data_IF_859528089767
#
_entry.id   IF_859528089767
#
_cell.length_a   1.000
_cell.length_b   1.000
_cell.length_c   1.000
_cell.angle_alpha   90.00
_cell.angle_beta   90.00
_cell.angle_gamma   90.00
#
_symmetry.space_group_name_H-M   'P 1'
#
loop_
_entity.id
_entity.type
_entity.pdbx_description
1 polymer ?
#
# COMPACT_ATOMS: atom_id res chain seq x y z
N UNK A 1 36.04 -26.19 27.47
CA UNK A 1 36.17 -25.04 27.36
C UNK A 1 36.31 -24.31 26.08
N UNK A 2 37.10 -24.46 25.55
CA UNK A 2 37.55 -23.52 24.04
C UNK A 2 36.75 -24.36 22.58
N UNK A 3 36.08 -25.29 22.91
CA UNK A 3 35.39 -25.39 21.72
C UNK A 3 33.47 -24.97 21.70
N UNK A 4 33.31 -24.72 22.95
CA UNK A 4 32.03 -24.17 23.88
C UNK A 4 32.20 -22.82 23.28
N UNK A 5 32.98 -22.02 23.39
CA UNK A 5 33.60 -20.65 23.19
C UNK A 5 33.66 -20.55 21.48
N UNK A 6 34.36 -21.55 20.97
CA UNK A 6 34.42 -21.60 19.38
C UNK A 6 32.79 -21.58 18.56
N UNK A 7 31.81 -22.19 19.20
CA UNK A 7 30.76 -22.57 18.56
C UNK A 7 29.43 -21.43 19.05
N UNK A 8 29.77 -20.42 20.33
CA UNK A 8 28.83 -19.58 20.61
C UNK A 8 29.37 -18.50 19.52
N UNK A 9 30.52 -18.01 19.64
CA UNK A 9 31.23 -16.60 18.42
C UNK A 9 30.73 -17.12 17.16
N UNK A 10 30.77 -18.26 16.54
CA UNK A 10 29.91 -18.65 15.34
C UNK A 10 28.66 -18.37 15.49
N UNK A 11 27.88 -18.49 16.07
CA UNK A 11 26.60 -18.35 15.67
C UNK A 11 26.40 -17.50 15.57
N UNK A 12 26.93 -16.75 17.12
CA UNK A 12 26.66 -14.75 17.49
C UNK A 12 27.00 -14.39 16.06
N UNK A 13 28.30 -14.72 15.54
CA UNK A 13 28.87 -14.42 14.13
C UNK A 13 27.49 -14.24 12.67
N UNK A 14 27.14 -15.76 12.81
CA UNK A 14 25.96 -15.95 11.84
C UNK A 14 24.65 -15.11 11.94
N UNK A 15 24.25 -15.02 13.55
CA UNK A 15 23.14 -14.13 13.74
C UNK A 15 22.98 -12.91 13.15
N UNK A 16 24.24 -12.64 13.62
CA UNK A 16 24.68 -10.61 13.18
C UNK A 16 24.66 -10.71 11.62
N UNK A 17 25.28 -11.46 10.76
CA UNK A 17 25.38 -11.33 9.24
C UNK A 17 24.27 -11.42 8.84
N UNK A 18 23.30 -12.55 9.31
CA UNK A 18 21.87 -12.57 9.09
C UNK A 18 20.76 -11.74 9.04
N UNK A 19 21.08 -10.88 10.63
CA UNK A 19 19.96 -9.67 10.68
C UNK A 19 20.36 -8.60 9.66
N UNK A 20 21.90 -8.31 9.71
CA UNK A 20 22.14 -7.49 9.02
C UNK A 20 21.59 -7.29 7.26
N UNK A 21 21.46 -8.55 6.66
CA UNK A 21 21.27 -8.91 5.34
C UNK A 21 19.47 -8.83 5.24
N UNK A 22 19.07 -9.18 6.59
CA UNK A 22 17.12 -9.01 6.56
C UNK A 22 16.65 -7.40 7.01
N UNK A 23 17.21 -6.65 7.74
CA UNK A 23 17.05 -5.40 7.50
C UNK A 23 17.60 -4.62 6.49
N UNK A 24 18.77 -5.04 6.04
CA UNK A 24 18.63 -4.61 4.22
C UNK A 24 17.58 -4.81 3.22
N UNK A 25 17.07 -6.06 2.97
CA UNK A 25 16.18 -6.23 2.46
C UNK A 25 14.35 -5.48 2.90
N UNK A 26 14.29 -5.59 3.82
CA UNK A 26 13.19 -4.51 4.99
C UNK A 26 13.76 -3.26 3.96
N UNK A 27 14.58 -2.59 4.39
CA UNK A 27 14.30 -1.06 3.75
C UNK A 27 14.54 -1.38 1.98
N UNK A 28 15.36 -1.64 1.60
CA UNK A 28 14.99 -1.83 0.20
C UNK A 28 13.56 -1.94 -0.11
N UNK A 29 12.88 -2.86 0.45
CA UNK A 29 11.30 -3.05 -0.14
C UNK A 29 10.47 -1.51 0.22
N UNK A 30 11.47 -1.01 1.67
CA UNK A 30 10.48 0.26 2.13
C UNK A 30 10.64 1.35 1.04
N UNK A 31 11.76 1.38 0.91
CA UNK A 31 12.50 2.88 -0.17
C UNK A 31 11.58 2.50 -1.66
N UNK A 32 11.52 1.29 -2.12
CA UNK A 32 10.63 0.73 -3.15
C UNK A 32 9.44 1.05 -3.24
N UNK A 33 8.86 0.89 -2.32
CA UNK A 33 7.36 1.65 -1.52
C UNK A 33 6.73 2.84 -1.55
N UNK A 34 8.31 3.46 -0.85
CA UNK A 34 7.61 4.90 -0.96
C UNK A 34 8.07 5.45 -2.42
N UNK A 35 8.73 4.79 -3.18
CA UNK A 35 9.29 5.36 -4.61
C UNK A 35 8.04 5.39 -5.48
N UNK A 36 7.04 4.25 -5.33
CA UNK A 36 6.20 3.83 -6.13
C UNK A 36 4.83 4.86 -5.29
N UNK A 37 4.56 5.14 -4.13
CA UNK A 37 3.68 6.32 -4.01
C UNK A 37 3.93 7.92 -4.69
N UNK A 38 5.72 7.79 -5.00
CA UNK A 38 5.68 9.09 -5.79
C UNK A 38 5.56 8.77 -7.09
N UNK A 39 6.22 8.10 -7.76
CA UNK A 39 6.24 7.47 -8.85
C UNK A 39 5.18 7.00 -9.86
N UNK A 40 4.62 8.26 -10.73
CA UNK A 40 2.97 7.87 -11.10
C UNK A 40 3.73 7.12 -12.25
N UNK A 41 5.15 7.05 -12.84
CA UNK A 41 5.18 5.97 -14.12
C UNK A 41 5.15 4.64 -13.64
N UNK A 42 5.23 4.08 -12.29
CA UNK A 42 5.15 2.82 -11.72
C UNK A 42 3.59 2.38 -11.32
N UNK A 43 3.22 3.22 -11.68
CA UNK A 43 1.87 3.10 -11.71
C UNK A 43 0.90 2.04 -12.73
N UNK A 44 -0.27 1.30 -12.30
CA UNK A 44 -0.48 0.42 -12.86
C UNK A 44 -1.92 1.52 -13.95
N UNK A 45 -1.80 2.57 -13.76
CA UNK A 45 -2.71 3.85 -14.46
C UNK A 45 -1.69 3.92 -16.27
N UNK A 46 -0.40 4.23 -15.55
CA UNK A 46 0.66 4.14 -16.25
C UNK A 46 1.01 3.19 -17.67
N UNK A 47 0.82 1.86 -17.56
CA UNK A 47 0.71 0.87 -17.85
C UNK A 47 -0.27 1.15 -18.87
N UNK A 48 -1.86 1.17 -18.48
CA UNK A 48 -2.76 1.36 -19.07
C UNK A 48 -2.84 2.55 -20.40
N UNK A 49 -2.15 3.72 -19.91
CA UNK A 49 -1.78 4.26 -20.28
C UNK A 49 -1.29 4.38 -21.74
N UNK A 50 0.04 3.49 -21.53
CA UNK A 50 1.40 3.11 -22.32
C UNK A 50 0.54 1.73 -23.09
N UNK A 51 -0.54 1.19 -22.98
CA UNK A 51 -1.37 0.15 -24.17
C UNK A 51 -2.17 0.93 -24.36
N UNK A 52 -3.14 1.46 -24.05
CA UNK A 52 -3.96 2.56 -25.43
C UNK A 52 -3.24 3.43 -26.45
N UNK A 53 -1.73 3.77 -25.80
CA UNK A 53 -1.08 4.71 -26.78
C UNK A 53 -0.82 3.76 -27.76
N UNK A 54 -0.38 2.16 -27.96
CA UNK A 54 0.21 1.59 -28.69
C UNK A 54 -0.89 1.07 -29.36
N UNK A 55 -2.38 0.41 -28.85
CA UNK A 55 -3.45 0.39 -30.03
C UNK A 55 -3.90 1.45 -30.70
N UNK A 56 -3.03 2.64 -30.12
CA UNK A 56 -3.81 3.96 -31.34
C UNK A 56 -2.68 4.32 -31.88
N UNK A 57 -1.76 3.44 -31.97
CA UNK A 57 -0.60 3.88 -32.61
C UNK A 57 0.04 5.29 -32.58
N UNK A 58 -0.05 5.61 -31.48
CA UNK A 58 0.78 7.01 -31.09
C UNK A 58 1.53 7.01 -30.27
N UNK A 59 2.61 8.14 -29.81
CA UNK A 59 3.83 7.89 -29.26
C UNK A 59 3.25 7.99 -27.71
N UNK A 60 4.56 6.96 -27.00
CA UNK A 60 3.98 7.47 -25.60
C UNK A 60 4.80 8.58 -25.09
N UNK A 61 4.70 9.12 -25.04
CA UNK A 61 5.28 10.57 -24.16
C UNK A 61 5.01 10.39 -22.63
N UNK A 62 6.08 10.25 -21.40
CA UNK A 62 6.00 9.63 -20.29
C UNK A 62 6.16 11.27 -20.04
N UNK A 63 7.32 12.26 -20.27
CA UNK A 63 7.12 13.25 -19.89
C UNK A 63 6.23 14.41 -19.73
N UNK A 64 4.84 14.30 -20.58
CA UNK A 64 4.02 14.47 -20.70
C UNK A 64 3.09 14.33 -19.67
N UNK A 65 2.62 12.92 -19.85
CA UNK A 65 2.15 12.28 -18.86
C UNK A 65 2.44 12.56 -17.19
N UNK A 66 3.81 12.78 -16.86
CA UNK A 66 4.18 13.20 -15.76
C UNK A 66 3.72 14.48 -15.42
N UNK A 67 3.79 15.58 -16.26
CA UNK A 67 3.58 16.95 -15.80
C UNK A 67 1.60 16.95 -15.98
N UNK A 68 1.37 16.37 -16.80
CA UNK A 68 -0.01 16.28 -16.68
C UNK A 68 -0.85 15.64 -14.93
N UNK A 69 -0.41 14.75 -14.78
CA UNK A 69 -0.64 14.34 -13.57
C UNK A 69 0.14 15.25 -12.37
N UNK A 70 0.95 15.70 -12.56
CA UNK A 70 1.57 16.85 -11.93
C UNK A 70 0.51 17.67 -11.29
N UNK A 71 0.45 18.58 -12.72
CA UNK A 71 -0.34 19.63 -12.42
C UNK A 71 -2.02 19.22 -11.92
N UNK A 72 -2.66 18.03 -12.37
CA UNK A 72 -4.05 17.91 -11.94
C UNK A 72 -3.60 17.38 -10.04
N UNK A 73 -2.26 17.09 -9.83
CA UNK A 73 -1.56 16.79 -8.65
C UNK A 73 -2.02 17.98 -7.50
N UNK A 74 -1.37 19.36 -7.99
CA UNK A 74 -0.88 20.73 -7.42
C UNK A 74 -2.75 21.35 -7.53
N UNK A 75 -2.92 21.44 -8.72
CA UNK A 75 -4.44 21.98 -8.29
C UNK A 75 -5.71 21.51 -7.62
N UNK A 76 -5.45 20.17 -7.66
CA UNK A 76 -6.11 19.44 -6.18
C UNK A 76 -5.66 20.19 -4.82
N UNK A 77 -4.20 20.18 -4.53
CA UNK A 77 -3.46 20.35 -3.04
C UNK A 77 -4.27 21.99 -3.19
N UNK A 78 -3.90 22.75 -4.40
CA UNK A 78 -4.58 24.30 -4.16
C UNK A 78 -5.76 24.15 -3.43
N UNK A 79 -7.05 24.05 -4.42
CA UNK A 79 -7.98 23.70 -3.45
C UNK A 79 -8.48 23.31 -2.35
N UNK A 80 -7.51 22.09 -1.89
CA UNK A 80 -7.83 21.59 -0.55
C UNK A 80 -7.39 22.52 0.58
N UNK A 81 -6.13 22.80 0.03
CA UNK A 81 -5.30 24.03 1.00
C UNK A 81 -6.45 25.40 1.57
N UNK A 82 -7.31 25.72 -0.02
CA UNK A 82 -7.72 26.86 -0.16
C UNK A 82 -9.44 26.74 1.05
N UNK A 83 -9.26 25.58 1.03
CA UNK A 83 -10.75 25.44 1.52
C UNK A 83 -10.68 24.75 3.65
N UNK A 84 -9.54 24.37 3.66
CA UNK A 84 -9.23 23.65 5.33
C UNK A 84 -9.33 24.30 6.31
N UNK A 85 -9.96 24.11 7.31
CA UNK A 85 -10.80 24.89 7.84
C UNK A 85 -9.70 24.94 9.34
N UNK A 86 -9.59 25.70 10.17
CA UNK A 86 -8.50 25.97 11.45
C UNK A 86 -8.06 24.82 12.07
N UNK A 87 -9.12 23.70 12.67
CA UNK A 87 -8.80 23.01 12.89
C UNK A 87 -8.59 21.47 11.98
N UNK A 88 -7.78 22.00 11.04
CA UNK A 88 -7.60 20.89 9.90
C UNK A 88 -9.02 20.00 8.85
N UNK A 89 -9.97 20.20 9.51
CA UNK A 89 -10.99 20.16 9.00
C UNK A 89 -11.68 20.49 7.72
N UNK A 90 -12.42 20.01 6.90
CA UNK A 90 -12.85 20.40 5.35
C UNK A 90 -14.51 20.38 5.43
N UNK A 91 -15.23 21.45 5.15
CA UNK A 91 -16.14 21.73 5.59
C UNK A 91 -17.43 21.52 4.26
N UNK A 92 -16.63 20.15 3.45
CA UNK A 92 -17.39 19.86 2.67
C UNK A 92 -17.06 18.17 2.57
N UNK A 93 -16.50 17.77 3.95
CA UNK A 93 -16.44 16.31 4.43
C UNK A 93 -17.34 16.18 4.93
N UNK A 94 -18.70 15.03 4.95
CA UNK A 94 -19.81 14.60 5.53
C UNK A 94 -18.85 13.55 6.67
N UNK A 95 -18.30 13.83 7.85
CA UNK A 95 -17.74 13.31 8.97
C UNK A 95 -18.53 12.07 9.55
N UNK A 96 -19.87 12.29 9.50
CA UNK A 96 -20.86 11.68 10.26
C UNK A 96 -21.69 10.72 9.04
N UNK A 97 -20.81 10.53 8.08
CA UNK A 97 -21.21 9.90 7.30
C UNK A 97 -21.56 8.15 7.51
N UNK A 98 -22.99 7.71 7.23
CA UNK A 98 -23.03 6.39 7.54
C UNK A 98 -23.29 5.83 6.13
N UNK A 99 -22.94 6.02 5.07
CA UNK A 99 -22.96 4.76 3.49
C UNK A 99 -21.93 3.93 3.97
N UNK A 100 -22.05 3.32 3.86
CA UNK A 100 -21.84 1.55 3.70
C UNK A 100 -20.75 1.73 1.85
N UNK A 101 -20.86 2.46 0.97
CA UNK A 101 -20.46 2.48 0.37
C UNK A 101 -19.79 3.75 -0.22
N UNK A 102 -19.31 4.62 -0.71
CA UNK A 102 -18.80 5.73 -0.90
C UNK A 102 -18.49 6.81 0.53
N UNK A 103 -17.93 6.10 1.09
CA UNK A 103 -17.55 6.83 2.38
C UNK A 103 -16.94 7.61 2.24
N UNK A 104 -17.90 9.12 2.34
CA UNK A 104 -17.28 10.88 2.49
C UNK A 104 -16.13 10.75 3.26
N UNK A 105 -15.77 10.36 4.52
CA UNK A 105 -15.03 10.63 4.89
C UNK A 105 -13.53 10.66 4.04
N UNK A 106 -13.26 9.38 3.25
CA UNK A 106 -12.02 9.24 2.68
C UNK A 106 -11.80 10.06 1.86
N UNK A 107 -12.47 11.12 1.72
CA UNK A 107 -11.97 12.36 0.91
C UNK A 107 -11.00 13.74 1.93
N UNK A 108 -11.57 13.24 3.14
CA UNK A 108 -10.10 14.08 4.35
C UNK A 108 -8.92 12.88 3.94
N UNK A 109 -9.13 12.14 4.22
CA UNK A 109 -7.55 11.27 3.83
C UNK A 109 -6.66 11.30 2.42
N UNK A 110 -7.86 10.95 1.39
CA UNK A 110 -6.97 11.75 0.37
C UNK A 110 -6.41 13.13 -0.04
N UNK A 111 -7.53 13.99 0.63
CA UNK A 111 -6.86 15.21 0.47
C UNK A 111 -5.30 15.25 1.28
N UNK A 112 -5.16 14.83 2.62
CA UNK A 112 -3.73 14.73 3.30
C UNK A 112 -3.03 13.76 2.37
N UNK A 113 -2.98 12.91 1.65
CA UNK A 113 -2.55 11.97 1.10
C UNK A 113 -1.81 12.94 -0.05
N UNK A 114 -2.49 13.71 -0.77
CA UNK A 114 -2.36 14.33 -2.01
C UNK A 114 -1.05 15.56 -1.19
N UNK A 115 -1.31 16.25 -0.60
CA UNK A 115 -0.47 17.09 0.21
C UNK A 115 0.73 16.74 0.35
N UNK A 116 1.01 15.53 1.48
CA UNK A 116 2.03 14.67 1.41
C UNK A 116 3.00 14.33 -0.06
N UNK A 117 2.03 13.28 -0.82
CA UNK A 117 2.56 13.20 -2.21
C UNK A 117 3.47 14.60 -2.93
N UNK A 118 2.60 15.84 -3.07
CA UNK A 118 3.14 17.54 -3.19
C UNK A 118 4.18 17.74 -3.00
N UNK A 119 4.44 17.71 -1.63
CA UNK A 119 5.46 17.81 -0.24
C UNK A 119 6.81 17.03 -0.85
N UNK A 120 6.65 15.89 -0.99
CA UNK A 120 7.20 15.35 -1.12
C UNK A 120 8.35 14.49 -2.75
N UNK A 121 7.29 15.44 -3.95
CA UNK A 121 7.79 15.07 -5.11
C UNK A 121 8.26 16.40 -5.68
N UNK A 122 9.77 15.91 -6.77
CA UNK A 122 10.42 17.01 -6.96
C UNK A 122 9.79 17.77 -8.37
N UNK A 123 8.52 16.66 -8.89
CA UNK A 123 8.13 17.75 -9.88
C UNK A 123 6.65 18.75 -9.38
N UNK A 124 6.27 18.33 -8.44
CA UNK A 124 5.45 19.48 -7.91
C UNK A 124 5.65 20.55 -7.54
N UNK A 125 5.01 21.63 -7.80
CA UNK A 125 5.28 23.07 -7.45
C UNK A 125 5.32 23.46 -6.00
N UNK A 126 5.24 22.75 -5.44
CA UNK A 126 4.50 22.06 -3.56
C UNK A 126 5.86 21.69 -3.03
N UNK A 127 6.92 21.36 -4.17
CA UNK A 127 8.23 20.51 -3.51
C UNK A 127 8.63 20.99 -1.91
N UNK A 128 8.55 20.43 -0.93
CA UNK A 128 9.41 21.04 0.03
C UNK A 128 8.42 22.29 0.70
N UNK A 129 7.32 22.16 0.46
CA UNK A 129 6.60 23.86 0.78
C UNK A 129 6.12 23.62 1.96
N UNK A 130 6.54 24.28 3.28
CA UNK A 130 6.65 24.26 4.44
C UNK A 130 5.01 23.95 4.91
N UNK A 131 4.28 25.11 3.92
CA UNK A 131 2.55 25.57 4.04
C UNK A 131 2.20 24.27 4.13
N UNK A 132 2.55 23.29 2.93
CA UNK A 132 1.96 22.40 2.35
C UNK A 132 2.13 21.11 3.43
N UNK A 133 3.45 20.99 3.92
CA UNK A 133 3.24 20.29 5.04
C UNK A 133 2.53 20.15 6.04
N UNK A 134 2.64 21.61 6.62
CA UNK A 134 1.75 21.96 7.65
C UNK A 134 0.30 21.69 7.53
N UNK A 135 -0.32 22.15 6.52
CA UNK A 135 -1.85 22.02 6.22
C UNK A 135 -1.68 20.69 6.56
N UNK A 136 -0.92 19.47 5.58
CA UNK A 136 -1.05 17.76 5.48
C UNK A 136 -0.72 17.24 7.19
N UNK A 137 0.29 17.96 8.34
CA UNK A 137 -0.36 17.81 9.64
C UNK A 137 -1.06 17.90 10.33
N UNK A 138 -2.07 19.46 10.12
CA UNK A 138 -2.92 19.65 10.73
C UNK A 138 -4.21 18.44 10.52
N UNK A 139 -3.93 18.13 9.05
CA UNK A 139 -5.35 17.44 8.33
C UNK A 139 -5.28 16.12 9.09
N UNK A 140 -3.70 15.37 9.68
CA UNK A 140 -3.30 14.37 10.30
C UNK A 140 -4.07 14.42 11.83
N UNK A 141 -3.51 15.35 12.52
CA UNK A 141 -4.23 15.98 14.01
C UNK A 141 -5.93 15.57 13.98
N UNK A 142 -6.69 16.52 12.88
CA UNK A 142 -7.73 16.31 13.16
C UNK A 142 -8.08 14.81 13.18
N UNK A 143 -7.77 13.88 12.08
CA UNK A 143 -8.06 12.89 11.83
C UNK A 143 -7.66 12.12 12.90
N UNK A 144 -6.64 11.87 13.41
CA UNK A 144 -6.38 10.95 15.10
C UNK A 144 -7.33 11.40 15.56
N UNK A 145 -7.69 13.04 16.11
CA UNK A 145 -8.53 13.06 17.20
C UNK A 145 -9.95 12.43 16.76
N UNK A 146 -10.84 12.96 15.70
CA UNK A 146 -12.19 12.56 15.06
C UNK A 146 -11.75 10.92 14.84
N UNK A 147 -11.16 10.82 14.50
CA UNK A 147 -11.61 8.97 13.89
C UNK A 147 -12.63 8.95 13.59
N UNK A 148 -13.43 9.21 12.31
CA UNK A 148 -14.31 8.83 11.71
C UNK A 148 -14.71 7.08 11.62
N UNK A 149 -15.81 6.52 12.27
CA UNK A 149 -16.09 5.19 11.44
C UNK A 149 -17.15 4.75 10.34
N UNK A 150 -16.37 4.09 9.84
CA UNK A 150 -17.83 3.34 8.42
C UNK A 150 -18.42 2.38 9.04
N UNK A 151 -19.50 2.05 8.28
CA UNK A 151 -20.43 0.74 9.39
C UNK A 151 -19.93 -0.28 7.84
N UNK A 152 -19.08 0.23 7.25
CA UNK A 152 -18.15 -1.21 6.31
C UNK A 152 -17.03 -0.80 7.06
N UNK A 153 -16.50 -2.56 7.72
CA UNK A 153 -15.22 -2.70 8.15
C UNK A 153 -14.12 -2.73 7.38
N UNK A 154 -14.45 -3.06 5.98
CA UNK A 154 -13.14 -2.81 4.94
C UNK A 154 -12.68 -1.10 4.81
N UNK A 155 -13.19 -0.57 4.91
CA UNK A 155 -12.94 1.50 5.59
C UNK A 155 -12.16 1.45 6.39
N UNK A 156 -12.65 0.75 7.68
CA UNK A 156 -11.74 1.20 9.32
C UNK A 156 -10.76 -0.03 9.41
N UNK A 157 -10.59 -1.24 8.36
CA UNK A 157 -9.20 -1.73 8.85
C UNK A 157 -8.85 -1.94 7.18
N UNK A 158 -9.11 -1.97 6.17
CA UNK A 158 -8.27 -1.80 5.06
C UNK A 158 -7.68 -0.38 4.41
N UNK A 159 -8.94 0.33 3.89
CA UNK A 159 -8.80 1.31 3.22
C UNK A 159 -7.80 2.82 4.09
N UNK A 160 -8.65 2.37 5.03
CA UNK A 160 -8.04 4.19 6.03
C UNK A 160 -6.47 3.53 6.14
N UNK A 161 -6.28 2.40 7.22
CA UNK A 161 -5.01 2.12 7.30
C UNK A 161 -3.87 1.84 6.18
N UNK A 162 -4.43 1.45 5.00
CA UNK A 162 -3.67 1.61 3.92
C UNK A 162 -3.35 3.39 3.64
N UNK A 163 -4.24 4.14 3.43
CA UNK A 163 -3.84 5.69 3.21
C UNK A 163 -2.92 6.20 4.30
N UNK A 164 -3.40 6.10 5.90
CA UNK A 164 -2.27 6.12 6.79
C UNK A 164 -0.80 5.43 6.25
N UNK A 165 -0.46 4.64 5.99
CA UNK A 165 0.58 3.58 6.04
C UNK A 165 1.43 4.52 4.50
N UNK A 166 0.57 4.53 3.50
CA UNK A 166 1.23 5.46 2.59
C UNK A 166 1.47 6.65 3.25
N UNK A 167 0.43 7.53 3.67
CA UNK A 167 1.13 8.94 4.52
C UNK A 167 2.45 8.37 5.45
N UNK A 168 2.75 7.73 6.21
CA UNK A 168 3.15 7.38 7.02
C UNK A 168 4.50 7.25 6.28
N UNK A 169 4.91 6.68 5.24
CA UNK A 169 6.18 5.98 4.12
C UNK A 169 6.88 7.45 3.87
N UNK A 170 5.48 8.85 3.96
CA UNK A 170 6.40 9.87 2.74
C UNK A 170 6.27 10.88 3.66
N UNK A 171 6.07 10.84 4.98
CA UNK A 171 6.23 11.78 6.11
C UNK A 171 6.71 11.30 7.34
N UNK A 172 7.00 10.33 7.57
CA UNK A 172 7.71 9.92 8.99
C UNK A 172 8.74 10.39 9.62
N UNK A 173 9.55 11.25 9.18
CA UNK A 173 10.37 11.98 9.33
C UNK A 173 10.09 13.24 9.44
N UNK A 174 9.23 13.86 9.40
CA UNK A 174 8.47 15.30 9.50
C UNK A 174 7.32 15.25 10.31
N UNK A 175 6.56 14.25 11.28
CA UNK A 175 5.89 13.59 12.07
C UNK A 175 6.28 14.03 13.73
N UNK A 176 6.17 14.51 14.48
CA UNK A 176 6.11 14.12 15.98
C UNK A 176 5.82 12.95 16.33
N UNK A 177 6.43 12.78 17.53
CA UNK A 177 6.23 11.51 18.31
C UNK A 177 4.76 10.93 18.39
N UNK A 178 3.69 12.00 19.31
CA UNK A 178 2.39 12.35 18.99
C UNK A 178 1.77 11.54 18.14
N UNK A 179 2.09 12.25 16.67
CA UNK A 179 1.44 12.24 15.54
C UNK A 179 2.30 10.76 15.10
N UNK A 180 3.03 10.45 15.53
CA UNK A 180 3.72 8.75 14.93
C UNK A 180 2.60 8.20 15.64
N UNK A 181 3.26 8.01 16.47
CA UNK A 181 2.07 7.17 17.66
C UNK A 181 0.69 6.65 17.37
N UNK A 182 0.12 7.87 17.03
CA UNK A 182 -1.48 8.22 16.92
C UNK A 182 -1.53 7.43 15.59
N UNK A 183 -0.69 7.88 14.34
CA UNK A 183 -0.76 6.96 13.05
C UNK A 183 -0.71 5.42 13.24
N UNK A 184 0.48 4.87 13.86
CA UNK A 184 0.18 3.63 14.23
C UNK A 184 -0.58 3.12 14.89
N UNK A 185 -1.19 3.43 16.04
CA UNK A 185 -2.35 3.08 17.09
C UNK A 185 -3.58 2.84 15.76
N UNK A 186 -3.61 4.20 14.66
CA UNK A 186 -5.26 3.78 13.87
C UNK A 186 -4.18 2.47 12.99
N UNK A 187 -3.30 2.69 12.62
CA UNK A 187 -3.31 1.35 11.55
C UNK A 187 -3.12 0.40 11.91
N UNK A 188 -3.39 -0.19 13.61
CA UNK A 188 -3.18 -1.34 14.27
C UNK A 188 -4.78 -2.10 13.89
N UNK A 189 -5.75 -0.90 13.33
CA UNK A 189 -7.02 -1.59 12.89
C UNK A 189 -6.81 -2.73 12.46
N UNK A 190 -6.03 -2.83 10.96
CA UNK A 190 -5.80 -4.27 10.45
C UNK A 190 -4.70 -5.00 10.94
N UNK A 191 -5.31 -5.86 11.04
CA UNK A 191 -5.24 -7.03 11.68
C UNK A 191 -4.97 -8.67 10.80
N UNK A 192 -4.02 -9.38 10.34
CA UNK A 192 -3.70 -10.56 9.66
C UNK A 192 -5.28 -11.41 10.13
N UNK A 193 -5.98 -11.72 9.68
CA UNK A 193 -7.34 -12.95 9.32
C UNK A 193 -7.87 -12.57 8.08
N UNK A 194 -9.21 -13.62 8.44
CA UNK A 194 -9.36 -13.94 7.08
C UNK A 194 -9.00 -14.86 5.70
N UNK A 195 -9.43 -14.66 4.54
CA UNK A 195 -8.58 -15.28 3.33
C UNK A 195 -8.83 -14.37 2.17
N UNK A 196 -8.24 -14.82 1.13
CA UNK A 196 -8.49 -14.40 -0.01
C UNK A 196 -7.88 -12.81 -0.35
N UNK A 197 -8.61 -12.14 -0.99
CA UNK A 197 -7.91 -10.91 -1.48
C UNK A 197 -8.39 -10.25 -0.02
N UNK A 198 -8.70 -10.09 0.79
CA UNK A 198 -9.23 -9.58 1.89
C UNK A 198 -7.99 -9.67 2.78
N UNK A 199 -7.37 -10.94 3.21
CA UNK A 199 -6.10 -11.13 3.86
C UNK A 199 -4.59 -10.74 2.89
N UNK A 200 -5.03 -10.40 1.97
CA UNK A 200 -3.83 -9.95 0.88
C UNK A 200 -3.70 -8.05 1.42
N UNK A 201 -4.71 -7.45 1.64
CA UNK A 201 -5.13 -6.36 2.04
C UNK A 201 -4.66 -6.10 3.17
N UNK A 202 -4.99 -6.64 4.18
CA UNK A 202 -4.73 -6.75 5.78
C UNK A 202 -2.94 -6.44 5.81
N UNK A 203 -2.68 -8.25 5.14
CA UNK A 203 -1.51 -8.12 5.50
C UNK A 203 -0.42 -7.33 4.67
N UNK A 204 -1.08 -6.35 4.02
CA UNK A 204 -0.17 -5.32 3.16
C UNK A 204 0.30 -4.31 3.99
N UNK A 205 -1.19 -3.54 4.65
CA UNK A 205 -1.21 -2.68 6.04
C UNK A 205 -0.44 -2.91 7.17
N UNK A 206 0.00 -4.51 7.88
CA UNK A 206 0.78 -5.19 8.73
C UNK A 206 1.92 -4.63 7.93
N UNK A 207 2.83 -4.84 6.99
CA UNK A 207 3.75 -5.01 6.37
C UNK A 207 3.63 -3.46 6.26
N UNK A 208 3.21 -2.39 5.86
CA UNK A 208 3.47 -1.67 5.87
C UNK A 208 3.74 -0.89 7.72
N UNK A 209 2.78 -0.73 8.27
CA UNK A 209 3.27 -0.78 10.24
C UNK A 209 4.27 -1.12 10.27
N UNK A 210 4.81 -2.38 9.91
CA UNK A 210 6.34 -3.03 10.24
C UNK A 210 7.48 -2.45 9.76
N UNK A 211 7.29 -1.82 8.48
CA UNK A 211 8.53 -1.27 7.90
C UNK A 211 7.99 0.61 8.58
N UNK A 212 7.36 0.75 9.15
CA UNK A 212 7.36 2.09 9.81
C UNK A 212 7.95 1.82 11.34
N UNK A 213 7.99 1.10 11.96
CA UNK A 213 8.39 0.78 13.38
C UNK A 213 9.59 -0.32 13.21
N UNK A 214 10.32 -0.01 12.27
CA UNK A 214 11.28 -1.44 12.04
C UNK A 214 11.19 -2.72 12.77
N UNK A 215 9.94 -3.33 12.65
CA UNK A 215 9.60 -4.71 13.15
C UNK A 215 9.52 -5.65 12.50
N UNK A 216 11.14 -6.30 11.97
CA UNK A 216 11.39 -7.51 11.14
C UNK A 216 10.37 -8.79 11.25
N UNK A 217 10.66 -8.93 12.49
CA UNK A 217 9.29 -10.07 13.02
C UNK A 217 7.98 -9.82 12.49
N UNK A 218 7.09 -8.95 12.81
CA UNK A 218 5.69 -8.49 12.46
C UNK A 218 5.94 -8.71 10.72
N UNK A 219 6.54 -7.92 9.97
CA UNK A 219 7.23 -7.59 8.89
C UNK A 219 7.33 -9.20 8.18
N UNK A 220 8.15 -10.18 8.37
CA UNK A 220 7.94 -11.35 8.09
C UNK A 220 6.50 -12.28 8.12
N UNK A 221 5.76 -12.61 9.35
CA UNK A 221 4.66 -12.90 9.49
C UNK A 221 3.75 -12.01 8.18
N UNK A 222 3.60 -11.06 8.24
CA UNK A 222 2.86 -10.31 7.22
C UNK A 222 3.22 -11.10 5.49
N UNK A 223 4.41 -11.36 5.52
CA UNK A 223 4.72 -11.73 4.60
C UNK A 223 4.32 -12.92 3.97
N UNK A 224 4.47 -13.68 5.22
CA UNK A 224 4.38 -15.25 4.89
C UNK A 224 3.07 -16.01 4.88
N UNK A 225 1.89 -14.77 6.03
CA UNK A 225 0.54 -14.75 6.01
C UNK A 225 -0.10 -14.06 4.53
N UNK A 226 0.71 -13.49 3.69
CA UNK A 226 0.43 -12.85 2.41
C UNK A 226 0.50 -14.18 1.45
N UNK A 227 1.64 -14.65 1.58
CA UNK A 227 2.24 -15.89 0.53
C UNK A 227 1.17 -17.24 0.46
N UNK A 228 0.72 -17.37 2.27
CA UNK A 228 -0.13 -18.52 2.15
C UNK A 228 -1.28 -18.53 1.38
N UNK A 229 -1.88 -17.59 0.82
CA UNK A 229 -3.29 -17.39 0.07
C UNK A 229 -3.25 -17.48 -1.37
N UNK A 230 -1.56 -17.71 -1.83
CA UNK A 230 -0.78 -18.04 -3.57
C UNK A 230 -0.70 -19.82 -3.44
N UNK A 231 -2.00 -20.35 -3.29
CA UNK A 231 -2.65 -21.15 -3.69
C UNK A 231 -3.69 -21.88 -4.21
N UNK A 232 -3.74 -23.22 -5.05
CA UNK A 232 -5.04 -23.22 -4.98
C UNK A 232 -6.26 -24.04 -4.03
N UNK A 233 -7.02 -23.55 -3.97
CA UNK A 233 -8.26 -23.47 -2.69
C UNK A 233 -9.78 -24.33 -3.63
N UNK A 234 -9.84 -24.57 -2.28
CA UNK A 234 -11.59 -25.60 -2.53
C UNK A 234 -12.38 -24.08 -2.35
N UNK A 235 -11.75 -23.25 -1.45
CA UNK A 235 -13.17 -22.39 -1.11
C UNK A 235 -13.14 -20.53 -1.61
N UNK A 236 -12.31 -19.99 -0.47
CA UNK A 236 -11.81 -18.57 -1.41
C UNK A 236 -10.42 -18.82 -1.68
N UNK A 237 -10.20 -18.06 -2.95
CA UNK A 237 -8.57 -17.58 -3.34
C UNK A 237 -9.16 -18.75 -4.80
N UNK A 238 -7.59 -19.09 -5.60
CA UNK A 238 -7.59 -19.59 -6.92
C UNK A 238 -8.05 -20.81 -6.84
N UNK A 239 -9.02 -21.47 -7.67
CA UNK A 239 -9.34 -22.98 -7.61
C UNK A 239 -9.03 -23.88 -8.66
N UNK A 240 -9.06 -24.76 -8.71
CA UNK A 240 -8.28 -25.99 -9.73
C UNK A 240 -8.62 -25.88 -11.15
N UNK A 241 -9.86 -24.72 -11.06
CA UNK A 241 -10.09 -24.49 -12.91
C UNK A 241 -9.76 -22.84 -13.13
N UNK A 242 -9.20 -22.56 -12.44
CA UNK A 242 -8.60 -21.08 -12.55
C UNK A 242 -9.20 -20.07 -12.43
N UNK A 243 -10.95 -20.37 -11.87
CA UNK A 243 -11.52 -19.41 -11.27
C UNK A 243 -11.06 -18.57 -9.69
N UNK A 244 -11.54 -17.78 -9.86
CA UNK A 244 -11.34 -17.38 -8.53
C UNK A 244 -12.82 -16.99 -7.88
N UNK A 245 -12.59 -17.52 -6.46
CA UNK A 245 -13.99 -17.70 -5.04
C UNK A 245 -13.48 -16.20 -4.47
N UNK A 246 -14.63 -15.47 -4.01
CA UNK A 246 -14.98 -14.86 -2.47
C UNK A 246 -15.94 -14.50 -1.89
N UNK A 247 -16.35 -14.37 -0.91
CA UNK A 247 -17.05 -14.46 -0.47
C UNK A 247 -18.06 -16.07 0.02
N UNK A 248 -17.38 -16.86 0.60
CA UNK A 248 -17.58 -18.16 0.18
C UNK A 248 -17.31 -18.57 -1.38
N UNK A 249 -18.26 -19.54 -2.07
CA UNK A 249 -18.16 -20.32 -3.24
C UNK A 249 -18.73 -19.27 -4.46
N UNK A 250 -18.37 -18.10 -4.38
CA UNK A 250 -18.73 -17.20 -5.45
C UNK A 250 -17.83 -16.61 -6.32
N UNK A 251 -18.35 -16.72 -7.74
CA UNK A 251 -17.25 -16.30 -8.90
C UNK A 251 -16.66 -14.70 -8.88
N UNK A 252 -15.51 -14.19 -8.28
CA UNK A 252 -15.74 -12.72 -8.23
C UNK A 252 -14.13 -12.68 -9.13
N UNK A 253 -14.35 -12.58 -10.01
CA UNK A 253 -13.52 -12.26 -11.40
C UNK A 253 -12.82 -10.92 -11.53
N UNK A 254 -13.76 -10.03 -11.90
CA UNK A 254 -13.67 -8.78 -12.04
C UNK A 254 -13.64 -7.83 -11.24
N UNK A 255 -13.69 -8.07 -9.81
CA UNK A 255 -13.46 -7.37 -8.15
C UNK A 255 -12.31 -7.95 -7.25
N UNK A 256 -12.76 -9.11 -6.86
CA UNK A 256 -11.70 -9.70 -6.09
C UNK A 256 -10.32 -10.40 -6.42
N UNK A 257 -10.74 -11.45 -7.70
CA UNK A 257 -10.00 -11.53 -8.24
C UNK A 257 -9.08 -10.92 -8.88
N UNK A 258 -9.02 -9.92 -9.95
CA UNK A 258 -8.24 -8.74 -10.24
C UNK A 258 -7.96 -8.24 -9.51
N UNK A 259 -8.28 -7.72 -8.17
CA UNK A 259 -7.80 -7.00 -6.92
C UNK A 259 -6.52 -8.19 -6.30
N UNK A 260 -6.87 -9.37 -6.58
CA UNK A 260 -5.42 -10.31 -5.63
C UNK A 260 -4.57 -10.02 -7.18
N UNK A 261 -4.78 -10.58 -8.41
CA UNK A 261 -3.62 -10.78 -9.15
C UNK A 261 -2.90 -9.58 -9.50
N UNK A 262 -3.51 -8.15 -8.94
CA UNK A 262 -3.18 -6.69 -9.59
C UNK A 262 -2.09 -6.76 -8.00
N UNK A 263 -2.62 -7.27 -7.05
CA UNK A 263 -1.68 -7.09 -5.73
C UNK A 263 -0.87 -7.69 -5.57
N UNK A 264 -0.75 -9.26 -5.57
CA UNK A 264 0.29 -10.00 -5.64
C UNK A 264 1.27 -9.65 -6.72
N UNK A 265 0.95 -9.72 -7.75
CA UNK A 265 1.83 -8.70 -8.92
C UNK A 265 3.09 -7.46 -8.58
N UNK A 266 1.89 -7.00 -7.76
CA UNK A 266 2.79 -5.29 -7.77
C UNK A 266 4.21 -6.01 -6.11
N UNK A 267 3.79 -6.84 -5.29
CA UNK A 267 4.34 -6.75 -4.37
C UNK A 267 5.20 -8.00 -4.56
N UNK A 268 4.78 -8.37 -6.02
CA UNK A 268 6.05 -9.59 -6.16
C UNK A 268 7.17 -8.44 -6.92
N UNK A 269 6.90 -7.19 -7.00
CA UNK A 269 7.93 -6.71 -8.29
C UNK A 269 8.54 -6.52 -6.71
N UNK A 270 7.88 -5.84 -5.63
CA UNK A 270 8.54 -5.05 -4.65
C UNK A 270 9.90 -5.89 -3.57
N UNK A 271 9.84 -7.56 -4.01
CA UNK A 271 10.64 -8.34 -3.37
C UNK A 271 11.48 -8.73 -4.39
N UNK A 272 11.87 -8.47 -6.17
CA UNK A 272 12.80 -8.53 -6.45
C UNK A 272 13.68 -8.01 -5.95
N UNK A 273 14.59 -9.03 -5.93
CA UNK A 273 16.69 -9.12 -5.27
C UNK A 273 16.05 -9.09 -3.91
N UNK A 274 15.09 -9.65 -3.22
CA UNK A 274 15.64 -9.45 -1.83
C UNK A 274 14.81 -11.11 -1.53
N UNK A 275 16.01 -11.99 0.19
CA UNK A 275 14.87 -12.99 0.75
C UNK A 275 13.62 -13.21 0.45
N UNK A 276 12.12 -12.17 0.82
CA UNK A 276 11.04 -12.53 0.20
C UNK A 276 10.93 -12.65 -0.71
N UNK A 277 11.25 -12.28 -2.49
CA UNK A 277 10.54 -13.10 -3.65
C UNK A 277 10.01 -14.24 -3.85
N UNK A 278 9.08 -13.88 -4.60
CA UNK A 278 8.06 -15.24 -4.73
C UNK A 278 8.92 -16.78 -5.43
N UNK A 279 8.77 -17.65 -4.78
CA UNK A 279 9.16 -18.73 -5.80
C UNK A 279 8.78 -19.46 -6.49
N UNK A 280 9.20 -20.39 -7.63
CA UNK A 280 8.71 -21.00 -8.73
C UNK A 280 7.33 -21.60 -8.46
N UNK A 281 6.65 -22.10 -7.82
CA UNK A 281 5.48 -22.75 -7.24
C UNK A 281 4.63 -21.01 -7.01
N UNK A 282 4.40 -20.19 -6.24
CA UNK A 282 3.85 -19.42 -6.10
C UNK A 282 3.47 -18.53 -7.42
N UNK A 283 5.01 -18.06 -8.50
CA UNK A 283 4.83 -17.53 -9.58
C UNK A 283 4.22 -18.47 -10.66
N UNK A 284 4.36 -19.32 -10.81
CA UNK A 284 3.26 -20.51 -11.72
C UNK A 284 2.03 -20.30 -11.39
N UNK A 285 1.42 -20.49 -9.67
CA UNK A 285 0.00 -20.08 -9.10
C UNK A 285 -0.02 -18.95 -9.95
N UNK A 286 0.59 -17.91 -10.01
CA UNK A 286 -0.03 -16.50 -9.98
C UNK A 286 0.17 -16.02 -11.96
N UNK A 287 0.84 -16.63 -12.64
CA UNK A 287 0.91 -16.61 -14.25
C UNK A 287 -0.35 -17.44 -14.84
N UNK A 288 -0.51 -19.22 -14.34
CA UNK A 288 -1.76 -19.74 -14.38
C UNK A 288 -2.78 -19.08 -14.25
N UNK A 289 -3.45 -18.47 -13.35
CA UNK A 289 -4.30 -17.66 -13.25
C UNK A 289 -4.60 -16.29 -13.80
N UNK A 290 -3.71 -15.73 -14.18
CA UNK A 290 -3.55 -14.71 -15.14
C UNK A 290 -3.46 -14.88 -16.80
N UNK A 291 -3.24 -16.46 -16.96
CA UNK A 291 -3.37 -16.79 -18.52
C UNK A 291 -4.50 -17.79 -18.67
N UNK A 292 -5.06 -18.47 -17.81
CA UNK A 292 -5.79 -19.46 -17.74
C UNK A 292 -6.68 -19.17 -17.14
N UNK A 293 -7.12 -18.32 -16.45
CA UNK A 293 -8.20 -17.43 -15.53
C UNK A 293 -8.94 -16.50 -16.21
N UNK A 294 -8.09 -15.71 -15.35
CA UNK A 294 -8.37 -14.25 -15.90
C UNK A 294 -8.53 -13.45 -17.39
N UNK A 295 -7.37 -14.07 -18.12
CA UNK A 295 -7.34 -13.46 -19.23
C UNK A 295 -8.76 -14.42 -21.08
N UNK A 296 -9.71 -15.02 -20.30
CA UNK A 296 -11.02 -15.95 -20.15
C UNK A 296 -11.76 -14.60 -19.75
N UNK A 297 -11.82 -14.18 -18.69
CA UNK A 297 -12.98 -13.53 -18.08
C UNK A 297 -13.15 -12.18 -17.69
N UNK A 298 -12.49 -11.58 -18.56
CA UNK A 298 -11.87 -10.27 -18.78
C UNK A 298 -11.75 -10.06 -20.22
N UNK A 299 -12.83 -9.40 -20.50
CA UNK A 299 -13.14 -8.78 -22.27
C UNK A 299 -12.67 -7.48 -22.16
#
# INVERSE_FOLDING_TARGET
>A
MKRFLFLCTVVAAVSIVLSGCANRDMQKVRQTMTDRCLNVLLSPAYEAYKLSQIQKNEPIDSVAYVQRLTAVLDSTVQASMATQQADGSWPDVEYECHLRSSWRPFTHQTRMLNMAKAYCSPASAYYQDEKVLQAALKGLDFWLQRRPQSTNWWANEIGGPRNMGDFGLLLQDKLSEQQFAGLIDYMNNSKIKITGQNKVWLCCNVMVRALLIDDEALFEEAIREMKSVIKIENDEGVQFDWSFHQHGRQQQFGNYGLSYLSSLTQIGGLFLGTRYTFNEQELSILRNYALEGMSWAVW
#
